data_IF_714938025040
#
_entry.id   IF_714938025040
#
_cell.length_a   1.000
_cell.length_b   1.000
_cell.length_c   1.000
_cell.angle_alpha   90.00
_cell.angle_beta   90.00
_cell.angle_gamma   90.00
#
_symmetry.space_group_name_H-M   'P 1'
#
loop_
_entity.id
_entity.type
_entity.pdbx_description
1 polymer ?
#
# COMPACT_ATOMS: atom_id res chain seq x y z
N UNK A 1 6.15 11.20 -9.96
CA UNK A 1 4.61 10.37 -9.27
C UNK A 1 5.17 9.20 -8.91
N UNK A 2 4.80 8.88 -7.48
CA UNK A 2 5.47 7.66 -6.68
C UNK A 2 5.09 5.96 -7.80
N UNK A 3 3.60 6.61 -8.31
CA UNK A 3 3.91 4.80 -9.33
C UNK A 3 4.44 5.21 -10.23
N UNK A 4 4.79 6.64 -10.98
CA UNK A 4 5.86 6.53 -12.37
C UNK A 4 7.47 6.36 -11.60
N UNK A 5 7.88 6.89 -10.62
CA UNK A 5 9.24 6.33 -9.89
C UNK A 5 9.21 4.60 -10.02
N UNK A 6 8.59 4.27 -9.47
CA UNK A 6 8.47 2.78 -9.51
C UNK A 6 8.65 2.03 -11.15
N UNK A 7 7.68 2.38 -11.71
CA UNK A 7 7.34 1.79 -13.41
C UNK A 7 8.89 2.33 -14.13
N UNK A 8 9.07 3.34 -14.21
CA UNK A 8 10.42 3.60 -14.39
C UNK A 8 11.95 2.43 -14.04
N UNK A 9 11.89 2.03 -13.18
CA UNK A 9 12.57 1.46 -12.58
C UNK A 9 12.09 -0.44 -12.80
N UNK A 10 11.40 -0.33 -13.32
CA UNK A 10 10.78 -1.72 -14.11
C UNK A 10 9.89 -2.74 -12.74
N UNK A 11 9.58 -1.97 -11.71
CA UNK A 11 9.53 -2.79 -10.46
C UNK A 11 7.98 -2.93 -10.13
N UNK A 12 6.93 -2.71 -11.17
CA UNK A 12 5.89 -2.68 -11.46
C UNK A 12 5.31 -3.35 -11.03
N UNK A 13 5.75 -4.70 -11.11
CA UNK A 13 5.02 -6.20 -10.60
C UNK A 13 5.47 -6.85 -9.61
N UNK A 14 6.46 -6.01 -9.01
CA UNK A 14 7.71 -7.05 -7.60
C UNK A 14 6.87 -5.77 -6.48
N UNK A 15 6.83 -5.13 -6.53
CA UNK A 15 6.09 -4.01 -5.05
C UNK A 15 5.14 -3.70 -5.54
N UNK A 16 3.99 -3.52 -4.30
CA UNK A 16 2.79 -2.58 -4.18
C UNK A 16 2.92 -1.40 -3.51
N UNK A 17 1.92 -0.25 -3.77
CA UNK A 17 2.08 0.67 -3.32
C UNK A 17 0.41 1.10 -2.90
N UNK A 18 0.63 1.46 -1.54
CA UNK A 18 -0.65 1.73 -0.68
C UNK A 18 -0.53 3.14 0.33
N UNK A 19 -1.67 3.68 0.58
CA UNK A 19 -1.98 4.88 0.86
C UNK A 19 -2.77 6.09 1.61
N UNK A 20 -3.15 6.37 2.45
CA UNK A 20 -4.26 6.50 2.62
C UNK A 20 -4.82 8.00 2.17
N UNK A 21 -4.00 8.67 1.26
CA UNK A 21 -4.15 9.31 0.26
C UNK A 21 -4.42 9.08 -1.17
N UNK A 22 -4.13 9.41 -2.09
CA UNK A 22 -4.65 9.07 -3.68
C UNK A 22 -3.63 9.01 -4.45
N UNK A 23 -3.42 7.89 -5.64
CA UNK A 23 -2.11 8.12 -6.52
C UNK A 23 -2.91 8.62 -8.09
N UNK A 24 -2.13 9.78 -8.52
CA UNK A 24 -2.86 9.24 -10.05
C UNK A 24 -1.85 9.02 -10.99
N UNK A 25 -2.41 7.71 -11.62
CA UNK A 25 -1.89 7.04 -12.95
C UNK A 25 -2.09 6.14 -12.94
N UNK A 26 -1.93 4.96 -14.35
CA UNK A 26 -2.15 3.67 -14.29
C UNK A 26 -1.33 2.75 -13.61
N UNK A 27 -2.34 1.57 -12.76
CA UNK A 27 -1.95 0.78 -11.95
C UNK A 27 -1.35 -0.41 -13.23
N UNK A 28 -0.08 -0.54 -13.04
CA UNK A 28 0.86 -1.50 -13.90
C UNK A 28 1.27 -2.60 -12.17
N UNK A 29 0.69 -2.36 -11.19
CA UNK A 29 0.60 -3.43 -9.91
C UNK A 29 -0.24 -3.16 -8.73
N UNK A 30 0.01 -3.73 -7.85
CA UNK A 30 -1.00 -3.47 -6.77
C UNK A 30 -1.01 -1.94 -6.17
N UNK A 31 -1.95 -1.38 -6.13
CA UNK A 31 -2.14 0.12 -5.71
C UNK A 31 -3.25 0.31 -4.81
N UNK A 32 -3.10 0.78 -3.94
CA UNK A 32 -4.47 0.71 -3.23
C UNK A 32 -4.54 2.63 -2.12
N UNK A 33 -5.32 3.28 -2.58
CA UNK A 33 -5.63 4.50 -1.93
C UNK A 33 -6.56 4.55 -1.27
N UNK A 34 -6.87 5.84 -0.34
CA UNK A 34 -7.94 6.30 0.34
C UNK A 34 -8.44 4.49 1.68
N UNK A 35 -7.23 3.98 2.35
CA UNK A 35 -6.70 3.58 3.03
C UNK A 35 -6.97 4.61 4.40
N UNK A 36 -8.86 3.95 4.91
CA UNK A 36 -9.34 4.38 6.44
C UNK A 36 -9.07 3.61 7.62
N UNK A 37 -8.92 4.38 8.54
CA UNK A 37 -9.17 5.51 9.30
C UNK A 37 -7.31 6.18 8.46
N UNK A 38 -7.51 7.46 8.50
CA UNK A 38 -5.50 8.06 8.35
C UNK A 38 -4.80 7.51 8.97
N UNK A 39 -3.70 7.86 8.81
CA UNK A 39 -2.48 7.47 9.92
C UNK A 39 -2.27 8.73 10.49
N UNK A 40 -2.88 9.91 10.37
CA UNK A 40 -2.93 11.04 10.87
C UNK A 40 -3.82 10.91 12.20
N UNK A 41 -5.18 10.28 11.98
CA UNK A 41 -5.95 10.17 13.27
C UNK A 41 -5.79 9.05 14.12
N UNK A 42 -4.57 8.12 13.63
CA UNK A 42 -4.20 6.91 14.37
C UNK A 42 -4.82 5.32 13.91
N UNK A 43 -5.18 5.59 12.43
CA UNK A 43 -5.76 4.55 12.07
C UNK A 43 -4.85 3.48 11.96
N UNK A 44 -4.62 2.08 11.17
CA UNK A 44 -3.80 0.97 11.03
C UNK A 44 -2.68 1.57 10.50
N UNK A 45 -2.62 2.12 9.12
CA UNK A 45 -1.49 3.02 8.76
C UNK A 45 -0.53 3.08 9.66
N UNK A 46 -1.09 3.90 10.93
CA UNK A 46 -0.29 4.76 11.46
C UNK A 46 0.76 3.69 12.53
N UNK A 47 0.27 2.27 12.75
CA UNK A 47 1.16 1.40 13.13
C UNK A 47 2.04 0.86 12.43
N UNK A 48 2.28 1.07 11.13
CA UNK A 48 3.46 0.60 9.99
C UNK A 48 4.84 0.75 10.59
N UNK A 49 5.62 -0.24 11.06
CA UNK A 49 7.19 0.08 10.63
C UNK A 49 7.63 -0.58 9.55
N UNK A 50 8.92 -0.20 9.03
CA UNK A 50 9.63 -0.93 8.36
C UNK A 50 9.91 -2.44 8.89
N UNK A 51 10.27 -2.94 7.26
CA UNK A 51 10.11 -4.91 7.79
C UNK A 51 8.97 -5.17 7.94
N UNK A 52 7.55 -4.85 8.44
CA UNK A 52 6.30 -5.19 8.48
C UNK A 52 5.73 -6.04 7.51
N UNK A 53 5.32 -7.04 7.78
CA UNK A 53 4.55 -8.06 6.77
C UNK A 53 3.09 -7.59 6.22
N UNK A 54 2.83 -7.07 5.34
CA UNK A 54 1.63 -6.74 4.71
C UNK A 54 0.95 -7.36 3.53
N UNK A 55 -0.25 -8.24 3.89
CA UNK A 55 -0.86 -9.23 3.33
C UNK A 55 -2.31 -8.19 1.77
N UNK A 56 -1.69 -8.36 0.99
CA UNK A 56 -2.93 -7.77 -0.22
C UNK A 56 -3.68 -9.28 -0.74
N UNK A 57 -4.87 -8.78 -0.76
CA UNK A 57 -5.35 -10.60 -1.40
C UNK A 57 -7.25 -9.67 -2.13
N UNK A 58 -6.55 -9.42 -3.07
CA UNK A 58 -7.78 -8.86 -4.00
C UNK A 58 -8.97 -9.58 -4.41
N UNK A 59 -9.03 -11.42 -4.03
CA UNK A 59 -9.82 -11.87 -4.16
C UNK A 59 -11.24 -11.97 -2.83
N UNK A 60 -9.86 -11.71 -1.94
CA UNK A 60 -10.98 -11.37 -0.43
C UNK A 60 -11.42 -10.26 -0.15
N UNK A 61 -10.58 -9.23 -0.76
CA UNK A 61 -10.93 -7.81 -1.03
C UNK A 61 -10.41 -7.36 0.59
N UNK A 62 -9.26 -7.72 0.77
CA UNK A 62 -8.68 -7.97 2.53
C UNK A 62 -7.16 -7.05 2.12
N UNK A 63 -6.82 -6.12 2.85
CA UNK A 63 -5.57 -5.45 3.23
C UNK A 63 -4.65 -5.61 4.69
N UNK A 64 -3.87 -6.62 4.98
CA UNK A 64 -3.92 -6.62 6.37
C UNK A 64 -2.33 -7.16 7.05
N UNK A 65 -2.00 -5.93 8.03
CA UNK A 65 -1.10 -5.92 9.03
C UNK A 65 -1.06 -6.83 9.67
N UNK A 66 0.46 -7.97 9.26
CA UNK A 66 0.66 -8.67 9.97
C UNK A 66 1.02 -8.70 11.00
N UNK A 67 0.86 -8.35 12.22
CA UNK A 67 1.72 -8.12 13.51
C UNK A 67 2.07 -8.94 14.29
N UNK A 68 3.27 -9.20 14.62
CA UNK A 68 3.57 -9.88 15.51
C UNK A 68 3.95 -9.60 16.84
N UNK A 69 3.20 -10.82 18.05
CA UNK A 69 3.21 -10.63 19.35
C UNK A 69 4.63 -10.73 19.45
#
# INVERSE_FOLDING_TARGET
>A
MPTSAVMGKGLGKDVALITDGRFSGGSHGFVVGHISPEAFVGGPLAAVKNGDLIEIDSVKKNLNLKIKN
#
